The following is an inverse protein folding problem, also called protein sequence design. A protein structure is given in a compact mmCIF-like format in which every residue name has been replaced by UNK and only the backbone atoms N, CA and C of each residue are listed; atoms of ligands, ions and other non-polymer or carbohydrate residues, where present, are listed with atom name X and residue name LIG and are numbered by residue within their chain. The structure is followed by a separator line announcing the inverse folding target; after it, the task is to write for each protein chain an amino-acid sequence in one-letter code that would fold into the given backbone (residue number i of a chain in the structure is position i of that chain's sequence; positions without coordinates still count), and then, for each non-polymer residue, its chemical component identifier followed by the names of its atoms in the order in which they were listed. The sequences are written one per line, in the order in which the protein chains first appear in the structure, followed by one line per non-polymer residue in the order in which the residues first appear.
data_IF_100138203051
#
_entry.id   IF_100138203051
#
_cell.length_a   1.000
_cell.length_b   1.000
_cell.length_c   1.000
_cell.angle_alpha   90.00
_cell.angle_beta   90.00
_cell.angle_gamma   90.00
#
_symmetry.space_group_name_H-M   'P 1'
#
loop_
_entity.id
_entity.type
_entity.pdbx_description
1 polymer ?
#
# COMPACT_ATOMS: atom_id res chain seq x y z
N UNK A 1 -1.22 4.65 59.64
CA UNK A 1 -0.02 5.46 58.83
C UNK A 1 0.97 5.53 59.46
N UNK A 2 2.32 5.13 58.84
CA UNK A 2 3.78 5.13 58.49
C UNK A 2 4.36 5.39 57.59
N UNK A 3 5.24 6.53 57.45
CA UNK A 3 6.02 7.01 56.42
C UNK A 3 7.15 6.75 56.25
N UNK A 4 7.42 6.28 55.37
CA UNK A 4 9.51 5.99 55.34
C UNK A 4 9.22 5.96 53.85
N UNK A 5 10.19 6.87 53.64
CA UNK A 5 11.52 7.37 53.01
C UNK A 5 11.43 6.83 51.50
N UNK A 6 11.65 7.26 50.77
CA UNK A 6 12.59 7.17 49.34
C UNK A 6 14.20 7.22 49.14
N UNK A 7 15.11 6.43 48.75
CA UNK A 7 16.56 6.97 48.34
C UNK A 7 16.74 7.55 47.29
N UNK A 8 17.34 8.52 47.71
CA UNK A 8 17.84 9.42 46.46
C UNK A 8 19.30 9.25 46.30
N UNK A 9 19.31 8.59 44.71
CA UNK A 9 20.62 8.88 43.93
C UNK A 9 20.66 8.41 42.70
N UNK A 10 21.72 8.82 41.98
CA UNK A 10 22.38 9.90 41.70
C UNK A 10 22.12 10.79 39.73
N UNK A 11 22.52 11.99 39.88
CA UNK A 11 22.75 12.45 39.00
C UNK A 11 24.17 12.10 38.17
N UNK A 12 24.73 11.80 37.50
CA UNK A 12 25.69 11.70 36.78
C UNK A 12 25.74 12.48 35.38
N UNK A 13 26.05 13.88 35.51
CA UNK A 13 26.33 14.66 34.51
C UNK A 13 28.19 14.21 33.74
N UNK A 14 28.16 13.96 32.61
CA UNK A 14 28.82 14.35 31.87
C UNK A 14 29.34 15.22 31.08
N UNK A 15 30.05 16.44 31.29
CA UNK A 15 30.33 17.05 30.11
C UNK A 15 31.37 17.11 29.50
N UNK A 16 32.19 17.27 28.23
CA UNK A 16 33.32 17.34 27.05
C UNK A 16 33.40 16.37 26.10
N UNK A 17 33.66 16.77 24.89
CA UNK A 17 34.46 17.78 24.60
C UNK A 17 33.59 17.90 22.74
N UNK A 18 34.06 19.17 22.27
CA UNK A 18 34.64 20.15 20.81
C UNK A 18 35.26 19.19 20.41
N UNK A 19 35.35 18.98 18.92
CA UNK A 19 36.21 19.20 17.80
C UNK A 19 35.79 18.56 16.79
N UNK A 20 35.20 19.07 15.52
CA UNK A 20 36.10 20.61 14.97
C UNK A 20 36.86 19.68 14.08
N UNK A 21 36.52 19.52 12.70
CA UNK A 21 37.46 19.36 11.21
C UNK A 21 36.09 19.71 10.21
N UNK A 22 36.31 21.13 9.78
CA UNK A 22 35.96 21.66 8.52
C UNK A 22 37.31 21.07 7.36
N UNK A 23 36.59 20.25 6.59
CA UNK A 23 37.58 19.88 5.13
C UNK A 23 36.70 20.37 4.00
N UNK A 24 36.72 21.34 3.46
CA UNK A 24 36.08 22.15 1.98
C UNK A 24 36.95 21.04 0.99
N UNK A 25 36.12 20.80 0.24
CA UNK A 25 36.73 20.38 -0.58
C UNK A 25 36.40 20.38 -2.16
N UNK A 26 36.77 21.31 -2.77
CA UNK A 26 36.69 22.17 -3.92
C UNK A 26 35.74 21.60 -4.96
N UNK A 27 34.73 22.58 -5.37
CA UNK A 27 34.29 23.09 -6.59
C UNK A 27 34.52 22.77 -8.03
N UNK A 28 34.23 21.39 -9.08
CA UNK A 28 35.12 21.73 -9.65
C UNK A 28 34.30 21.93 -11.09
N UNK A 29 34.62 22.30 -11.91
CA UNK A 29 33.53 23.22 -13.01
C UNK A 29 32.65 22.21 -13.72
N UNK A 30 31.45 22.57 -13.91
CA UNK A 30 30.84 21.73 -15.12
C UNK A 30 30.96 22.05 -16.28
N UNK A 31 31.37 21.16 -17.40
CA UNK A 31 31.48 21.90 -18.76
C UNK A 31 30.08 21.75 -19.64
N UNK A 32 29.70 22.40 -20.05
CA UNK A 32 28.52 22.59 -21.10
C UNK A 32 28.31 21.75 -21.73
N UNK A 33 26.53 22.08 -22.14
CA UNK A 33 26.50 21.22 -23.19
C UNK A 33 26.20 21.21 -24.27
N UNK A 34 27.11 20.45 -25.18
CA UNK A 34 27.49 20.93 -26.55
C UNK A 34 25.75 20.18 -27.32
N UNK A 35 25.18 21.11 -28.22
CA UNK A 35 24.24 21.17 -28.71
C UNK A 35 24.36 19.99 -30.09
N UNK A 36 23.63 18.67 -29.91
CA UNK A 36 24.20 18.11 -31.66
C UNK A 36 22.31 17.61 -31.82
N UNK A 37 22.39 18.32 -32.60
CA UNK A 37 20.72 17.87 -33.57
C UNK A 37 20.95 16.17 -33.90
N UNK A 38 20.04 15.19 -33.46
CA UNK A 38 20.46 14.09 -33.83
C UNK A 38 18.97 13.33 -33.28
N UNK A 39 18.59 12.51 -34.24
CA UNK A 39 16.97 12.22 -34.89
C UNK A 39 16.84 11.35 -33.31
N UNK A 40 15.37 11.45 -33.44
CA UNK A 40 14.55 10.50 -32.02
C UNK A 40 14.98 9.63 -32.24
N UNK A 41 15.38 8.23 -31.45
CA UNK A 41 15.74 7.08 -31.42
C UNK A 41 13.87 6.26 -31.39
N UNK A 42 13.65 5.96 -33.14
CA UNK A 42 12.36 5.22 -32.68
C UNK A 42 12.58 4.36 -31.77
N UNK A 43 11.27 4.38 -30.39
CA UNK A 43 11.16 3.03 -29.65
C UNK A 43 11.45 1.45 -30.22
N UNK A 44 12.81 1.02 -30.51
CA UNK A 44 12.35 -0.56 -30.85
C UNK A 44 12.13 -1.19 -29.28
N UNK A 45 10.63 -0.99 -29.41
CA UNK A 45 10.20 -2.96 -28.25
C UNK A 45 10.71 -3.67 -28.78
N UNK A 46 11.63 -4.04 -28.26
CA UNK A 46 12.57 -5.50 -28.48
C UNK A 46 11.38 -6.43 -27.96
N UNK A 47 11.00 -7.28 -28.71
CA UNK A 47 9.89 -8.47 -28.48
C UNK A 47 10.89 -8.94 -27.42
N UNK A 48 10.63 -9.41 -26.33
CA UNK A 48 11.20 -10.41 -25.16
C UNK A 48 11.57 -11.49 -25.73
N UNK A 49 13.26 -11.01 -26.16
CA UNK A 49 13.89 -12.28 -26.89
C UNK A 49 13.44 -13.58 -25.65
N UNK A 50 12.88 -14.51 -26.51
CA UNK A 50 12.47 -15.85 -26.08
C UNK A 50 13.30 -16.37 -24.98
N UNK A 51 13.04 -16.14 -23.61
CA UNK A 51 13.87 -16.60 -22.64
C UNK A 51 13.72 -17.77 -23.01
N UNK A 52 15.49 -18.11 -22.87
CA UNK A 52 16.24 -19.38 -22.31
C UNK A 52 15.42 -20.56 -21.14
N UNK A 53 14.37 -21.65 -21.70
CA UNK A 53 13.79 -22.03 -21.11
C UNK A 53 14.69 -22.86 -19.95
N UNK A 54 14.03 -22.56 -18.53
CA UNK A 54 14.90 -23.58 -18.01
C UNK A 54 15.20 -25.09 -17.65
N UNK A 55 14.66 -25.75 -18.87
CA UNK A 55 14.90 -27.21 -19.19
C UNK A 55 13.12 -27.81 -17.88
N UNK A 56 13.01 -26.96 -17.35
CA UNK A 56 11.43 -27.03 -16.82
C UNK A 56 10.52 -26.30 -17.33
N UNK A 57 8.95 -26.82 -16.87
CA UNK A 57 8.02 -25.95 -16.25
C UNK A 57 7.41 -26.10 -15.09
N UNK A 58 7.03 -25.01 -14.66
CA UNK A 58 6.60 -25.21 -13.43
C UNK A 58 5.06 -25.27 -13.71
N UNK A 59 4.07 -26.37 -12.63
CA UNK A 59 3.05 -26.81 -13.07
C UNK A 59 1.92 -25.78 -12.65
N UNK A 60 0.90 -25.14 -13.68
CA UNK A 60 0.45 -23.94 -13.32
C UNK A 60 -0.82 -24.42 -13.48
N UNK A 61 -1.96 -24.37 -12.88
CA UNK A 61 -3.54 -24.63 -12.90
C UNK A 61 -4.18 -23.57 -13.94
N UNK A 62 -3.46 -22.72 -14.23
CA UNK A 62 -3.70 -21.71 -15.66
C UNK A 62 -2.71 -21.39 -16.53
N UNK A 63 -2.83 -21.79 -18.02
CA UNK A 63 -2.12 -21.22 -18.80
C UNK A 63 -1.63 -19.93 -18.65
N UNK A 64 -0.09 -19.43 -19.27
CA UNK A 64 -0.23 -18.40 -19.22
C UNK A 64 -1.17 -17.27 -20.31
N UNK A 65 -1.57 -16.75 -19.94
CA UNK A 65 -2.38 -15.20 -20.72
C UNK A 65 -4.20 -16.02 -20.53
N UNK A 66 -4.52 -17.45 -20.04
CA UNK A 66 -6.26 -16.73 -19.69
C UNK A 66 -6.36 -16.83 -18.25
N UNK A 67 -7.98 -16.47 -18.17
CA UNK A 67 -8.49 -15.82 -17.23
C UNK A 67 -9.07 -17.10 -16.33
N UNK A 68 -9.30 -17.18 -15.18
CA UNK A 68 -9.56 -17.85 -14.40
C UNK A 68 -11.52 -18.01 -14.91
N UNK A 69 -12.21 -19.44 -14.94
CA UNK A 69 -13.56 -19.44 -15.31
C UNK A 69 -14.33 -19.31 -13.69
N UNK A 70 -15.55 -19.37 -14.11
CA UNK A 70 -16.72 -19.42 -13.11
C UNK A 70 -16.32 -20.66 -12.05
N UNK A 71 -16.41 -20.09 -10.75
CA UNK A 71 -15.28 -21.31 -9.66
C UNK A 71 -14.36 -20.73 -9.02
N UNK A 72 -13.59 -20.29 -9.79
CA UNK A 72 -12.21 -20.15 -9.65
C UNK A 72 -11.87 -19.16 -8.49
N UNK A 73 -11.21 -19.41 -8.12
CA UNK A 73 -10.75 -18.66 -6.58
C UNK A 73 -9.91 -17.89 -7.10
N UNK A 74 -9.20 -16.62 -7.04
CA UNK A 74 -8.01 -16.41 -7.38
C UNK A 74 -7.10 -15.60 -6.71
N UNK A 75 -6.46 -15.75 -5.30
CA UNK A 75 -5.42 -15.34 -4.74
C UNK A 75 -4.36 -14.42 -5.55
N UNK A 76 -4.44 -13.13 -5.06
CA UNK A 76 -3.02 -12.45 -6.02
C UNK A 76 -2.43 -12.17 -4.33
N UNK A 77 -0.76 -12.33 -4.34
CA UNK A 77 -0.11 -11.81 -3.12
C UNK A 77 1.52 -10.77 -4.09
N UNK A 78 0.94 -9.56 -3.25
CA UNK A 78 2.36 -8.73 -3.81
C UNK A 78 3.47 -8.63 -2.32
N UNK A 79 4.15 -8.40 -2.59
CA UNK A 79 5.34 -8.03 -1.67
C UNK A 79 5.63 -6.98 -1.46
N UNK A 80 6.17 -6.45 -0.21
CA UNK A 80 6.34 -4.81 -0.03
C UNK A 80 7.14 -4.93 1.03
N UNK A 81 8.51 -5.24 1.09
CA UNK A 81 9.54 -5.96 2.05
C UNK A 81 8.66 -6.40 3.24
N UNK A 82 8.77 -6.11 4.32
CA UNK A 82 8.91 -7.18 5.44
C UNK A 82 6.74 -7.13 5.53
N UNK A 83 6.05 -6.59 4.73
CA UNK A 83 4.29 -6.82 4.43
C UNK A 83 4.44 -7.62 2.84
N UNK A 84 2.62 -8.34 2.82
CA UNK A 84 2.26 -8.88 2.06
C UNK A 84 1.04 -8.27 1.84
N UNK A 85 0.48 -8.08 0.70
CA UNK A 85 -0.88 -7.88 0.04
C UNK A 85 -1.35 -8.78 -0.31
N UNK A 86 -2.15 -9.62 0.55
CA UNK A 86 -3.06 -10.61 -0.37
C UNK A 86 -4.67 -10.33 -0.44
N UNK A 87 -4.75 -10.38 -1.95
CA UNK A 87 -6.05 -10.65 -2.47
C UNK A 87 -7.27 -11.31 -2.95
N UNK A 88 -7.89 -11.76 -2.20
CA UNK A 88 -8.98 -12.67 -2.96
C UNK A 88 -10.25 -12.37 -3.48
N UNK A 89 -10.49 -13.19 -4.83
CA UNK A 89 -11.53 -12.74 -5.71
C UNK A 89 -11.86 -14.02 -6.30
N UNK A 90 -13.58 -13.82 -5.77
CA UNK A 90 -14.14 -14.67 -6.69
C UNK A 90 -15.10 -14.25 -7.51
N UNK A 91 -15.15 -14.69 -8.64
CA UNK A 91 -16.03 -14.23 -10.11
C UNK A 91 -17.41 -13.70 -9.71
N UNK A 92 -17.88 -12.42 -9.41
CA UNK A 92 -19.41 -11.71 -9.30
C UNK A 92 -19.21 -11.97 -7.72
N UNK A 93 -18.09 -11.82 -6.85
CA UNK A 93 -17.54 -11.08 -5.02
C UNK A 93 -17.30 -10.38 -5.29
N UNK A 94 -17.05 -9.49 -3.82
CA UNK A 94 -16.34 -8.77 -3.99
C UNK A 94 -15.18 -8.54 -3.73
N UNK A 95 -14.02 -8.36 -3.97
CA UNK A 95 -12.59 -8.90 -4.12
C UNK A 95 -12.35 -8.27 -2.58
N UNK A 96 -11.41 -9.11 -1.71
CA UNK A 96 -11.22 -8.57 -0.12
C UNK A 96 -9.95 -8.63 -0.49
N UNK A 97 -9.36 -7.67 0.41
CA UNK A 97 -7.94 -7.60 -0.01
C UNK A 97 -7.61 -6.81 1.74
N UNK A 98 -6.18 -7.41 2.23
CA UNK A 98 -6.06 -7.68 3.86
C UNK A 98 -3.75 -6.87 3.14
N UNK A 99 -3.42 -6.47 4.36
CA UNK A 99 -1.59 -6.56 4.31
C UNK A 99 -1.89 -7.58 5.46
N UNK A 100 -0.38 -7.87 5.51
CA UNK A 100 -0.30 -9.13 6.45
C UNK A 100 1.17 -8.76 6.75
N UNK A 101 1.97 -8.90 7.74
CA UNK A 101 3.32 -8.62 8.62
C UNK A 101 3.13 -10.28 9.45
N UNK A 102 4.35 -10.79 9.74
CA UNK A 102 4.24 -12.39 10.32
C UNK A 102 5.36 -11.73 10.68
N UNK A 103 5.50 -11.89 12.35
CA UNK A 103 6.15 -12.21 13.21
C UNK A 103 7.00 -13.33 14.35
N UNK A 104 8.02 -13.44 14.32
CA UNK A 104 8.28 -14.10 15.73
C UNK A 104 9.25 -13.53 16.76
N UNK A 105 8.79 -14.22 17.97
CA UNK A 105 9.66 -14.07 19.21
C UNK A 105 10.32 -15.46 19.52
N UNK A 106 10.86 -15.11 20.30
CA UNK A 106 11.64 -16.76 21.07
C UNK A 106 10.59 -17.77 21.49
N UNK A 107 8.95 -16.96 22.10
CA UNK A 107 7.98 -18.03 22.46
C UNK A 107 6.47 -17.92 21.85
N UNK A 108 6.54 -17.06 20.63
CA UNK A 108 5.47 -17.28 19.85
C UNK A 108 5.43 -16.25 18.58
N UNK A 109 4.40 -16.14 17.79
CA UNK A 109 4.40 -16.23 16.67
C UNK A 109 3.14 -14.82 16.78
N UNK A 110 3.51 -13.66 16.26
CA UNK A 110 2.54 -12.62 15.84
C UNK A 110 1.89 -12.63 14.69
N UNK A 111 0.90 -12.59 13.94
CA UNK A 111 0.27 -12.40 12.58
C UNK A 111 -0.59 -10.79 13.24
N UNK A 112 -0.08 -9.80 12.25
CA UNK A 112 -0.45 -8.55 11.91
C UNK A 112 -0.87 -8.28 10.48
N UNK A 113 -2.30 -7.97 10.86
CA UNK A 113 -2.91 -7.83 9.80
C UNK A 113 -3.94 -5.84 9.39
N UNK A 114 -4.06 -5.15 8.12
CA UNK A 114 -4.73 -4.28 8.07
C UNK A 114 -5.42 -4.23 7.34
N UNK A 115 -6.82 -4.30 7.17
CA UNK A 115 -8.23 -4.27 6.15
C UNK A 115 -8.48 -2.77 5.64
N UNK A 116 -8.78 -2.76 4.81
CA UNK A 116 -10.34 -1.97 4.55
C UNK A 116 -11.45 -2.24 4.94
N UNK A 117 -11.90 -1.65 5.74
CA UNK A 117 -13.60 -1.82 5.54
C UNK A 117 -14.61 -1.48 4.57
N UNK A 118 -15.92 -1.86 4.89
CA UNK A 118 -16.99 -1.40 3.70
C UNK A 118 -17.02 -0.37 3.38
N UNK A 119 -16.85 0.71 4.56
CA UNK A 119 -16.92 2.18 4.37
C UNK A 119 -15.62 2.93 4.17
N UNK A 120 -14.36 1.98 4.05
CA UNK A 120 -13.22 2.37 3.58
C UNK A 120 -12.29 2.90 4.84
N UNK A 121 -12.54 2.57 6.28
CA UNK A 121 -12.02 2.53 7.15
C UNK A 121 -11.05 1.39 6.99
N UNK A 122 -9.72 2.07 7.66
CA UNK A 122 -8.31 0.54 8.02
C UNK A 122 -8.75 0.61 9.31
N UNK A 123 -8.98 -1.11 9.44
CA UNK A 123 -8.68 -1.67 10.54
C UNK A 123 -7.76 -2.44 11.09
N UNK A 124 -6.45 -2.53 11.66
CA UNK A 124 -5.93 -3.53 12.54
C UNK A 124 -6.25 -4.56 13.08
N UNK A 125 -6.24 -6.41 12.53
CA UNK A 125 -6.28 -7.10 13.32
C UNK A 125 -4.92 -7.71 14.09
N UNK A 126 -4.71 -7.89 15.07
CA UNK A 126 -3.47 -8.91 15.51
C UNK A 126 -3.98 -10.07 16.17
N UNK A 127 -3.44 -11.24 15.81
CA UNK A 127 -3.52 -12.62 15.98
C UNK A 127 -2.72 -13.23 17.17
N UNK A 128 -2.75 -13.64 18.08
CA UNK A 128 -1.89 -14.18 19.35
C UNK A 128 -2.57 -15.42 19.29
N UNK A 129 -1.33 -16.23 19.77
CA UNK A 129 -1.73 -17.28 20.85
C UNK A 129 -3.09 -17.58 21.41
N UNK A 130 -4.00 -19.07 21.28
CA UNK A 130 -4.83 -19.23 21.98
C UNK A 130 -4.94 -19.16 23.60
N UNK A 131 -3.84 -19.41 24.28
CA UNK A 131 -3.07 -19.41 25.39
C UNK A 131 -2.98 -17.60 26.46
N UNK A 132 -3.16 -16.92 25.21
CA UNK A 132 -3.08 -15.47 25.57
C UNK A 132 -3.88 -15.00 26.44
N UNK A 133 -3.86 -13.89 27.45
CA UNK A 133 -4.41 -13.54 28.36
C UNK A 133 -5.58 -12.38 27.79
N UNK A 134 -6.73 -12.68 27.91
CA UNK A 134 -7.86 -11.62 27.10
C UNK A 134 -8.10 -11.19 28.52
N UNK A 135 -8.17 -11.10 29.42
CA UNK A 135 -7.97 -9.70 30.48
C UNK A 135 -6.70 -8.70 30.62
N UNK A 136 -5.20 -9.18 30.11
CA UNK A 136 -4.28 -8.36 30.05
C UNK A 136 -4.04 -7.77 28.64
N UNK A 137 -4.60 -8.42 27.71
CA UNK A 137 -5.10 -8.25 26.36
C UNK A 137 -3.22 -7.95 25.23
N UNK A 138 -3.34 -7.24 24.52
CA UNK A 138 -2.24 -6.91 23.90
C UNK A 138 -1.94 -5.09 23.87
N UNK A 139 -0.87 -5.17 24.11
CA UNK A 139 -0.10 -3.46 23.99
C UNK A 139 1.05 -3.35 23.10
N UNK A 140 0.41 -2.56 22.00
CA UNK A 140 1.51 -2.20 20.77
C UNK A 140 1.88 -0.74 20.82
N UNK A 141 3.16 -0.49 20.69
CA UNK A 141 4.32 0.43 20.85
C UNK A 141 4.91 0.92 19.74
N UNK A 142 5.15 1.88 19.26
CA UNK A 142 6.17 2.48 18.46
C UNK A 142 6.00 4.15 18.59
N UNK A 143 7.54 4.30 17.92
CA UNK A 143 7.33 6.35 18.24
C UNK A 143 6.80 6.80 19.27
N UNK A 144 7.21 6.23 20.58
CA UNK A 144 6.84 6.80 21.89
C UNK A 144 4.97 6.81 22.19
N UNK A 145 4.39 5.79 21.01
CA UNK A 145 2.74 5.69 21.42
C UNK A 145 2.70 4.43 21.34
N UNK A 146 1.78 4.83 22.70
CA UNK A 146 1.37 3.08 23.40
C UNK A 146 0.35 3.30 23.27
N UNK A 147 -0.74 2.11 22.71
CA UNK A 147 -2.05 1.60 22.82
C UNK A 147 -2.34 0.14 23.69
N UNK A 148 -3.28 0.31 24.75
CA UNK A 148 -3.19 -1.33 24.88
C UNK A 148 -4.79 -1.49 24.17
N UNK A 149 -4.75 -2.84 23.80
CA UNK A 149 -6.22 -3.62 22.72
C UNK A 149 -6.85 -4.32 23.36
N UNK A 150 -7.78 -4.47 23.91
CA UNK A 150 -8.85 -5.03 24.77
C UNK A 150 -10.31 -5.02 24.55
N UNK A 151 -11.23 -5.83 24.83
CA UNK A 151 -10.52 -7.43 25.25
C UNK A 151 -10.04 -8.07 23.95
N UNK A 152 -9.02 -8.94 24.13
CA UNK A 152 -9.26 -10.36 23.12
C UNK A 152 -10.56 -11.24 22.99
N UNK A 153 -10.46 -11.23 21.63
CA UNK A 153 -11.26 -12.37 21.30
C UNK A 153 -11.00 -13.78 21.37
N UNK A 154 -11.04 -14.67 21.82
CA UNK A 154 -9.65 -15.76 21.77
C UNK A 154 -11.17 -17.13 21.42
N UNK A 155 -10.80 -17.67 20.45
CA UNK A 155 -11.70 -19.56 20.11
C UNK A 155 -10.31 -20.53 20.01
N UNK A 156 -10.49 -22.20 20.13
CA UNK A 156 -9.64 -22.56 19.97
C UNK A 156 -8.03 -23.11 19.19
N UNK A 157 -8.12 -21.90 18.11
CA UNK A 157 -7.02 -21.94 17.41
C UNK A 157 -6.13 -20.54 18.07
N UNK A 158 -7.07 -20.08 17.71
CA UNK A 158 -6.25 -18.46 18.38
C UNK A 158 -6.94 -17.44 19.39
N UNK A 159 -6.15 -16.09 19.84
CA UNK A 159 -6.96 -14.51 19.98
C UNK A 159 -6.43 -13.89 19.15
N UNK A 160 -7.71 -13.08 18.93
CA UNK A 160 -7.59 -12.05 18.36
C UNK A 160 -7.98 -10.51 18.76
N UNK A 161 -6.96 -9.47 18.53
CA UNK A 161 -7.60 -7.63 18.85
C UNK A 161 -7.78 -7.12 17.68
N UNK A 162 -8.79 -6.43 17.75
CA UNK A 162 -9.02 -5.45 16.37
C UNK A 162 -8.83 -3.64 17.02
N UNK A 163 -8.17 -3.11 16.13
CA UNK A 163 -8.37 -1.56 16.42
C UNK A 163 -8.46 -0.71 15.18
N UNK A 164 -9.17 0.45 15.18
CA UNK A 164 -8.98 1.46 13.92
C UNK A 164 -7.35 2.01 13.67
N UNK A 165 -6.76 2.14 12.54
CA UNK A 165 -5.61 2.32 12.11
C UNK A 165 -6.26 3.68 11.06
N UNK A 166 -6.64 4.48 12.17
CA UNK A 166 -6.86 5.86 10.94
C UNK A 166 -5.52 6.68 10.64
N UNK A 167 -5.98 7.39 9.56
CA UNK A 167 -4.48 7.89 8.90
C UNK A 167 -4.03 9.17 9.87
N UNK A 168 -4.20 8.95 11.16
CA UNK A 168 -3.25 9.63 12.10
C UNK A 168 -2.31 8.54 12.51
N UNK A 169 -2.78 7.12 13.22
CA UNK A 169 -2.08 5.80 13.61
C UNK A 169 -1.25 5.61 12.51
N UNK A 170 -1.52 5.26 10.88
CA UNK A 170 -0.86 5.40 10.11
C UNK A 170 0.46 6.15 9.74
N UNK A 171 -0.37 7.59 10.01
CA UNK A 171 1.01 8.23 9.72
C UNK A 171 2.21 8.30 10.83
N UNK A 172 2.07 7.89 12.24
CA UNK A 172 2.82 7.69 13.14
C UNK A 172 3.60 5.89 12.31
N UNK A 173 2.88 5.18 12.30
CA UNK A 173 3.33 4.12 11.45
C UNK A 173 4.51 3.72 10.88
N UNK A 174 4.29 4.85 9.84
CA UNK A 174 5.10 4.79 8.85
C UNK A 174 6.71 5.98 8.87
N UNK A 175 6.42 6.44 9.79
CA UNK A 175 7.35 6.84 10.36
C UNK A 175 8.50 6.17 11.36
N UNK A 176 8.19 4.74 11.28
CA UNK A 176 8.93 4.10 11.95
C UNK A 176 8.82 2.66 11.79
N UNK A 177 10.49 1.97 12.01
CA UNK A 177 10.87 1.22 10.88
C UNK A 177 10.29 -0.56 11.80
N UNK A 178 9.79 -0.15 13.08
CA UNK A 178 9.46 -1.60 13.77
C UNK A 178 8.01 -0.57 14.98
N UNK A 179 6.87 -2.07 15.68
CA UNK A 179 6.57 -1.81 16.48
C UNK A 179 6.87 -2.90 18.03
N UNK A 180 7.07 -2.57 18.75
CA UNK A 180 6.83 -3.91 20.11
C UNK A 180 5.39 -3.90 20.57
N UNK A 181 4.84 -5.49 20.27
CA UNK A 181 3.61 -5.95 20.68
C UNK A 181 4.08 -6.55 22.15
N UNK A 182 3.61 -6.38 22.68
CA UNK A 182 3.39 -6.74 24.42
C UNK A 182 2.43 -7.52 24.79
N UNK A 183 2.33 -9.13 25.22
CA UNK A 183 0.64 -9.64 25.55
C UNK A 183 1.49 -10.72 26.76
N UNK A 184 0.58 -11.12 27.50
CA UNK A 184 0.82 -12.59 28.28
C UNK A 184 0.51 -13.46 27.66
N UNK A 185 1.14 -14.98 28.05
CA UNK A 185 1.00 -16.17 27.82
C UNK A 185 1.41 -16.98 29.30
N UNK A 186 -0.14 -17.59 29.56
CA UNK A 186 -0.13 -18.18 31.04
C UNK A 186 0.66 -17.75 31.85
N UNK A 187 0.75 -16.45 32.24
CA UNK A 187 1.21 -15.31 33.51
C UNK A 187 2.78 -14.40 33.15
N UNK A 188 3.14 -15.15 32.43
CA UNK A 188 4.74 -14.69 31.58
C UNK A 188 4.23 -13.63 30.17
N UNK A 189 5.05 -12.81 30.41
CA UNK A 189 4.59 -11.56 29.14
C UNK A 189 5.58 -12.29 28.16
N UNK A 190 5.12 -11.97 26.83
CA UNK A 190 5.83 -11.86 25.60
C UNK A 190 6.08 -10.72 24.87
N UNK A 191 7.06 -10.28 24.83
CA UNK A 191 7.63 -9.42 23.76
C UNK A 191 7.88 -9.36 22.45
N UNK A 192 7.38 -9.10 21.34
CA UNK A 192 7.16 -9.64 19.85
C UNK A 192 7.72 -7.96 19.35
N UNK A 193 8.72 -7.98 18.55
CA UNK A 193 8.96 -7.35 17.32
C UNK A 193 8.50 -6.95 16.09
N UNK A 194 7.65 -6.59 15.59
CA UNK A 194 7.08 -6.50 14.39
C UNK A 194 7.82 -5.30 13.50
N UNK A 195 7.77 -6.13 11.96
CA UNK A 195 8.28 -5.15 11.36
C UNK A 195 7.33 -3.83 10.91
N UNK A 196 7.80 -2.79 10.61
CA UNK A 196 7.00 -1.99 10.00
C UNK A 196 7.16 -1.73 8.84
N UNK A 197 8.95 -1.97 8.29
CA UNK A 197 9.37 -1.90 6.60
C UNK A 197 8.57 -2.47 5.84
N UNK A 198 8.43 -1.02 4.90
CA UNK A 198 7.31 -1.72 3.61
C UNK A 198 5.77 -1.20 3.68
N UNK A 199 5.31 -1.16 5.16
CA UNK A 199 3.92 -0.66 5.54
C UNK A 199 3.79 0.27 4.54
N UNK A 200 3.78 1.29 4.37
CA UNK A 200 3.49 2.58 3.91
C UNK A 200 3.01 2.33 1.86
N UNK A 201 4.39 1.41 1.66
CA UNK A 201 4.44 1.31 -0.02
C UNK A 201 3.00 0.38 0.25
N UNK A 202 2.56 -0.52 0.77
CA UNK A 202 1.50 -1.71 0.92
C UNK A 202 0.29 -0.77 1.22
N UNK A 203 0.32 0.18 2.23
CA UNK A 203 -1.04 0.82 1.99
C UNK A 203 -1.78 1.85 0.93
N UNK A 204 -0.35 2.31 0.41
CA UNK A 204 -1.12 3.10 -0.80
C UNK A 204 -1.38 2.07 -2.23
N UNK A 205 -1.13 1.13 -1.93
CA UNK A 205 -1.12 -0.33 -2.96
C UNK A 205 -2.92 -0.23 -2.47
N UNK A 206 -2.65 -0.68 -1.52
CA UNK A 206 -4.21 -1.46 -0.59
C UNK A 206 -5.48 -0.22 -1.19
N UNK A 207 -4.88 0.93 -1.13
CA UNK A 207 -5.99 2.26 -0.45
C UNK A 207 -6.31 2.18 -2.35
N UNK A 208 -5.50 1.92 -3.46
CA UNK A 208 -5.93 1.82 -4.85
C UNK A 208 -6.38 0.90 -5.38
N UNK A 209 -6.82 -0.48 -4.68
CA UNK A 209 -7.14 -1.99 -4.93
C UNK A 209 -8.37 -1.57 -4.80
N UNK A 210 -9.21 -0.65 -3.67
CA UNK A 210 -10.77 -0.84 -2.95
C UNK A 210 -11.23 0.55 -4.00
N UNK A 211 -10.29 1.46 -4.74
CA UNK A 211 -11.14 2.37 -5.83
C UNK A 211 -12.10 1.85 -6.61
N UNK A 212 -12.94 2.32 -7.24
CA UNK A 212 -14.32 1.68 -8.02
C UNK A 212 -13.52 1.25 -9.12
N UNK A 213 -13.69 0.65 -9.76
CA UNK A 213 -13.22 0.09 -11.00
C UNK A 213 -14.09 1.16 -12.08
N UNK A 214 -13.11 2.11 -12.61
CA UNK A 214 -13.69 3.33 -13.32
C UNK A 214 -14.45 2.66 -14.72
N UNK A 215 -15.30 2.65 -14.82
CA UNK A 215 -15.88 1.58 -16.06
C UNK A 215 -15.75 1.86 -17.07
N UNK A 216 -14.87 0.84 -17.94
CA UNK A 216 -14.69 1.07 -19.12
C UNK A 216 -14.92 1.65 -20.03
N UNK A 217 -14.42 3.10 -21.21
CA UNK A 217 -15.16 3.31 -21.53
C UNK A 217 -15.75 2.84 -22.23
N UNK A 218 -17.17 3.30 -23.28
CA UNK A 218 -17.43 1.83 -24.33
C UNK A 218 -16.78 2.96 -25.62
N UNK A 219 -16.28 1.65 -26.53
CA UNK A 219 -15.10 2.23 -27.60
C UNK A 219 -16.19 3.24 -28.31
N UNK A 220 -15.37 4.07 -28.86
CA UNK A 220 -15.72 5.34 -29.23
C UNK A 220 -16.67 4.96 -30.74
N UNK A 221 -17.85 4.97 -30.89
CA UNK A 221 -18.55 4.76 -32.19
C UNK A 221 -17.46 5.30 -33.62
N UNK A 222 -17.42 5.08 -34.14
CA UNK A 222 -16.45 5.84 -35.33
C UNK A 222 -17.45 6.36 -36.37
N UNK A 223 -16.89 7.79 -36.14
CA UNK A 223 -17.81 8.81 -36.48
C UNK A 223 -17.72 8.98 -38.16
N UNK A 224 -18.99 8.45 -38.53
CA UNK A 224 -19.17 8.20 -39.92
C UNK A 224 -18.25 9.50 -40.69
N UNK A 225 -17.50 10.10 -41.50
CA UNK A 225 -16.67 10.99 -41.97
C UNK A 225 -18.03 11.52 -43.02
N UNK A 226 -18.78 12.32 -43.03
CA UNK A 226 -19.50 12.97 -43.74
C UNK A 226 -18.67 13.53 -45.14
N UNK A 227 -18.67 12.59 -46.07
CA UNK A 227 -18.63 13.34 -47.08
C UNK A 227 -19.12 14.52 -47.65
N UNK A 228 -19.02 15.76 -47.45
CA UNK A 228 -19.38 16.84 -48.13
C UNK A 228 -19.64 16.93 -49.68
N UNK A 229 -20.32 16.88 -50.19
CA UNK A 229 -20.75 17.19 -51.65
C UNK A 229 -20.89 18.64 -51.99
N UNK A 230 -20.11 18.56 -52.41
CA UNK A 230 -20.37 20.23 -52.58
C UNK A 230 -20.91 20.26 -53.91
N UNK A 231 -22.50 21.17 -53.38
CA UNK A 231 -22.98 21.63 -54.97
C UNK A 231 -22.96 23.00 -55.23
N UNK A 232 -22.15 23.17 -56.60
CA UNK A 232 -22.50 24.96 -57.17
C UNK A 232 -23.62 25.48 -57.28
N UNK A 233 -24.01 26.20 -56.98
CA UNK A 233 -25.43 26.81 -57.46
C UNK A 233 -25.23 28.20 -57.79
N UNK A 234 -24.63 28.86 -59.10
CA UNK A 234 -24.85 29.75 -59.36
C UNK A 234 -25.72 30.80 -59.25
N UNK A 235 -25.27 32.18 -58.86
CA UNK A 235 -26.00 33.12 -59.27
C UNK A 235 -26.00 33.76 -60.48
N UNK A 236 -27.63 34.38 -61.26
CA UNK A 236 -27.54 35.76 -61.33
C UNK A 236 -29.04 36.10 -60.60
N UNK A 237 -29.60 37.31 -60.40
CA UNK A 237 -28.65 38.65 -60.06
C UNK A 237 -29.62 39.95 -60.48
N UNK A 238 -29.82 40.97 -59.81
CA UNK A 238 -30.51 42.28 -60.21
C UNK A 238 -32.11 42.54 -59.32
N UNK A 239 -31.66 43.38 -58.59
CA UNK A 239 -32.99 44.31 -58.38
C UNK A 239 -33.70 44.29 -57.05
N UNK A 240 -33.43 45.20 -56.17
CA UNK A 240 -34.76 45.78 -55.40
C UNK A 240 -35.61 46.87 -56.23
N UNK A 241 -36.47 47.82 -55.36
CA UNK A 241 -37.07 47.59 -54.36
C UNK A 241 -38.34 47.83 -53.74
N UNK A 242 -38.41 48.02 -52.60
CA UNK A 242 -39.76 49.04 -52.17
C UNK A 242 -41.06 48.05 -51.36
N UNK A 243 -41.69 48.29 -50.22
CA UNK A 243 -43.16 48.34 -49.72
C UNK A 243 -43.91 47.40 -49.55
N UNK A 244 -43.48 47.31 -47.94
CA UNK A 244 -44.92 46.95 -47.09
C UNK A 244 -46.15 47.38 -47.24
N UNK A 245 -47.20 47.05 -47.30
CA UNK A 245 -48.44 47.75 -46.69
C UNK A 245 -49.66 46.51 -46.56
N UNK A 246 -50.25 46.35 -45.44
CA UNK A 246 -51.78 45.31 -45.48
C UNK A 246 -51.21 43.87 -45.13
#
# INVERSE_FOLDING_TARGET
MPRSRLPRVAAWLLPLALAGLSAAIASDPAPRPSSLTGAAPASIVSEPTKATSLGFEWASVFAPGKSAAAGDYTRTIRPFLDWIQVCDEVRNARRICYLETISHGDAARLDWRIALTKDGRSMALIMLPRDSSVEVGATVSFGGFTRVIKPLICDQALCAATFPADAALISLLGREDRATIVFERVGKPITIMASLRGLMLALTDLSQAVAPATPARPPAKPVARRTSTEAVAATPGAGGPWKGIR
#
